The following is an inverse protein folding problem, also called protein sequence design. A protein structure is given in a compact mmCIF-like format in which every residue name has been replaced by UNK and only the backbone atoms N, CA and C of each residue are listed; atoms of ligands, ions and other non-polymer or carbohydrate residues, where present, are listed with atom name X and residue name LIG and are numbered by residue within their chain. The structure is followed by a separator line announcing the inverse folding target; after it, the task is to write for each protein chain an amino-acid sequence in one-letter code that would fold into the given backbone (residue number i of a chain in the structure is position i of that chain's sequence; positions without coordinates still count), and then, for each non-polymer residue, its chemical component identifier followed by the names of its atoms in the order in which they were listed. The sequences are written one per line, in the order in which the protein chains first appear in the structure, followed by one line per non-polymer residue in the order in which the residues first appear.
data_IF_343937039883
#
_entry.id   IF_343937039883
#
_cell.length_a   1.000
_cell.length_b   1.000
_cell.length_c   1.000
_cell.angle_alpha   90.00
_cell.angle_beta   90.00
_cell.angle_gamma   90.00
#
_symmetry.space_group_name_H-M   'P 1'
#
loop_
_entity.id
_entity.type
_entity.pdbx_description
1 polymer ?
#
# COMPACT_ATOMS: atom_id res chain seq x y z
N UNK A 1 -20.92 -21.01 1.78
CA UNK A 1 -19.39 -21.20 2.43
C UNK A 1 -18.95 -22.95 2.03
N UNK A 2 -20.42 -24.17 2.34
CA UNK A 2 -19.68 -25.22 1.86
C UNK A 2 -19.20 -25.80 0.82
N UNK A 3 -20.35 -25.15 0.09
CA UNK A 3 -20.13 -25.77 -2.01
C UNK A 3 -18.30 -25.03 -2.36
N UNK A 4 -17.99 -24.19 -1.78
CA UNK A 4 -16.21 -23.60 -2.23
C UNK A 4 -15.54 -24.71 -1.85
N UNK A 5 -15.75 -25.61 -1.04
CA UNK A 5 -15.08 -26.17 -0.07
C UNK A 5 -13.59 -25.97 1.18
N UNK A 6 -12.94 -27.04 1.95
CA UNK A 6 -12.37 -26.34 2.80
C UNK A 6 -11.32 -25.48 2.45
N UNK A 7 -10.67 -26.21 1.01
CA UNK A 7 -9.10 -25.33 0.77
C UNK A 7 -9.49 -24.36 0.79
N UNK A 8 -10.26 -23.96 -0.12
CA UNK A 8 -11.12 -22.76 -0.28
C UNK A 8 -11.15 -21.59 0.62
N UNK A 9 -12.12 -22.21 1.84
CA UNK A 9 -12.43 -21.73 2.75
C UNK A 9 -11.62 -20.80 4.23
N UNK A 10 -10.50 -21.84 4.02
CA UNK A 10 -9.44 -22.08 5.13
C UNK A 10 -8.31 -21.06 4.18
N UNK A 11 -8.09 -21.20 3.12
CA UNK A 11 -6.98 -20.45 2.08
C UNK A 11 -5.85 -18.92 3.18
N UNK A 12 -5.19 -19.30 3.46
CA UNK A 12 -4.59 -18.05 3.51
C UNK A 12 -4.52 -16.30 3.50
N UNK A 13 -4.92 -16.43 2.15
CA UNK A 13 -5.36 -14.80 1.78
C UNK A 13 -6.68 -13.92 2.59
N UNK A 14 -7.34 -15.00 3.31
CA UNK A 14 -8.43 -14.38 4.02
C UNK A 14 -7.66 -13.53 5.70
N UNK A 15 -6.99 -14.61 5.87
CA UNK A 15 -5.86 -13.75 6.64
C UNK A 15 -4.91 -13.12 6.23
N UNK A 16 -4.29 -12.69 5.55
CA UNK A 16 -3.51 -11.52 4.58
C UNK A 16 -4.04 -10.39 4.49
N UNK A 17 -5.92 -10.23 3.91
CA UNK A 17 -6.21 -9.39 3.85
C UNK A 17 -6.56 -8.52 5.13
N UNK A 18 -6.83 -9.29 6.05
CA UNK A 18 -7.11 -8.98 7.42
C UNK A 18 -5.90 -8.27 8.07
N UNK A 19 -5.07 -8.84 8.15
CA UNK A 19 -3.74 -8.80 8.47
C UNK A 19 -3.40 -7.16 7.76
N UNK A 20 -3.27 -7.08 6.36
CA UNK A 20 -2.86 -5.72 5.90
C UNK A 20 -3.68 -4.50 5.85
N UNK A 21 -5.19 -4.98 6.42
CA UNK A 21 -5.99 -4.11 6.31
C UNK A 21 -5.97 -3.20 7.69
N UNK A 22 -5.54 -3.85 8.96
CA UNK A 22 -5.17 -3.58 10.47
C UNK A 22 -4.00 -2.99 10.59
N UNK A 23 -2.78 -3.38 9.52
CA UNK A 23 -1.55 -2.59 9.35
C UNK A 23 -1.92 -1.02 8.55
N UNK A 24 -3.09 -0.88 7.77
CA UNK A 24 -3.15 0.48 7.10
C UNK A 24 -4.47 1.31 8.21
N UNK A 25 -4.72 0.64 8.64
CA UNK A 25 -5.64 1.39 10.06
C UNK A 25 -4.59 1.92 11.32
N UNK A 26 -3.74 1.40 11.68
CA UNK A 26 -2.65 1.23 12.45
C UNK A 26 -1.94 2.68 12.06
N UNK A 27 -1.34 2.22 10.98
CA UNK A 27 -0.89 3.47 9.87
C UNK A 27 -2.05 4.71 10.03
N UNK A 28 -3.00 4.35 9.27
CA UNK A 28 -3.83 5.48 9.42
C UNK A 28 -3.29 6.17 10.97
N UNK A 29 -4.25 5.93 11.52
CA UNK A 29 -4.00 6.85 13.26
C UNK A 29 -2.62 6.86 13.00
N UNK A 30 -1.50 5.82 13.30
CA UNK A 30 -0.25 6.96 13.48
C UNK A 30 0.31 8.17 13.10
N UNK A 31 -0.25 8.32 11.57
CA UNK A 31 0.04 9.38 10.59
C UNK A 31 -0.57 10.07 10.59
N UNK A 32 -2.08 10.40 10.97
CA UNK A 32 -2.67 11.49 11.85
C UNK A 32 -1.89 12.94 12.23
N UNK A 33 -1.10 12.34 12.80
CA UNK A 33 -0.40 13.00 14.09
C UNK A 33 0.74 13.97 13.36
N UNK A 34 1.23 13.48 12.06
CA UNK A 34 1.93 14.52 11.42
C UNK A 34 1.07 15.46 10.34
N UNK A 35 1.82 16.55 9.94
CA UNK A 35 1.33 17.41 9.13
C UNK A 35 1.68 16.93 8.13
N UNK A 36 0.78 17.09 6.91
CA UNK A 36 1.33 17.10 5.45
C UNK A 36 1.55 18.56 5.10
N UNK A 37 2.79 18.74 4.51
CA UNK A 37 3.09 19.74 3.92
C UNK A 37 2.86 20.68 2.93
N UNK A 38 2.36 21.39 2.23
CA UNK A 38 2.23 21.89 0.72
C UNK A 38 1.04 21.38 0.62
N UNK A 39 0.24 21.41 1.74
CA UNK A 39 -1.87 21.35 1.35
C UNK A 39 -2.38 22.50 2.30
N UNK A 40 -3.71 22.31 1.89
CA UNK A 40 -4.57 23.37 2.95
C UNK A 40 -4.78 22.02 4.09
N UNK A 41 -4.67 20.89 3.90
CA UNK A 41 -5.93 20.14 4.58
C UNK A 41 -5.62 20.03 6.60
N UNK A 42 -6.08 19.93 6.95
CA UNK A 42 -5.76 19.54 8.96
C UNK A 42 -5.30 18.79 9.23
N UNK A 43 -5.84 17.76 8.55
CA UNK A 43 -5.01 16.24 8.77
C UNK A 43 -4.02 16.12 7.76
N UNK A 44 -3.29 14.98 7.88
CA UNK A 44 -2.30 13.80 6.96
C UNK A 44 -3.65 13.36 5.78
N UNK A 45 -2.93 14.29 4.66
CA UNK A 45 -3.67 13.37 3.57
C UNK A 45 -3.83 12.23 3.39
N UNK A 46 -2.30 11.31 4.08
CA UNK A 46 -2.09 9.71 3.63
C UNK A 46 -3.10 9.07 4.48
N UNK A 47 -3.60 10.03 5.78
CA UNK A 47 -4.54 8.58 6.72
C UNK A 47 -5.67 8.67 5.83
N UNK A 48 -6.45 9.48 5.09
CA UNK A 48 -7.63 9.54 3.98
C UNK A 48 -7.31 8.55 3.51
N UNK A 49 -5.86 8.28 2.50
CA UNK A 49 -5.75 7.21 1.37
C UNK A 49 -5.92 5.87 2.32
N UNK A 50 -4.52 5.82 3.26
CA UNK A 50 -4.72 4.65 4.18
C UNK A 50 -6.29 3.75 4.94
N UNK A 51 -6.91 4.83 5.10
CA UNK A 51 -8.15 4.68 5.92
C UNK A 51 -8.97 3.50 4.43
N UNK A 52 -8.96 4.63 3.58
CA UNK A 52 -9.36 3.98 1.73
C UNK A 52 -9.32 2.52 1.37
N UNK A 53 -7.87 2.54 1.84
CA UNK A 53 -7.07 1.33 1.27
C UNK A 53 -7.68 0.13 2.04
N UNK A 54 -7.70 0.51 3.61
CA UNK A 54 -8.40 -0.60 4.52
C UNK A 54 -9.77 -1.43 4.14
N UNK A 55 -10.90 -0.31 3.90
CA UNK A 55 -11.89 -0.10 3.24
C UNK A 55 -12.11 -0.73 2.28
N UNK A 56 -10.93 -0.95 1.00
CA UNK A 56 -10.52 -1.60 -0.33
C UNK A 56 -10.62 -3.33 0.40
N UNK A 57 -9.65 -3.60 0.78
CA UNK A 57 -8.89 -4.76 1.12
C UNK A 57 -10.28 -5.55 2.38
N UNK A 58 -11.24 -4.98 3.05
CA UNK A 58 -12.27 -5.09 3.28
C UNK A 58 -13.35 -5.75 2.39
N UNK A 59 -13.52 -4.74 1.41
CA UNK A 59 -13.98 -5.31 0.01
C UNK A 59 -13.81 -6.58 -0.36
N UNK A 60 -12.59 -6.40 -0.71
CA UNK A 60 -12.14 -7.66 -1.47
C UNK A 60 -12.43 -9.12 -0.99
N UNK A 61 -11.96 -9.03 0.68
CA UNK A 61 -12.34 -10.24 1.77
C UNK A 61 -14.14 -10.69 1.39
N UNK A 62 -14.60 -9.84 1.13
CA UNK A 62 -16.14 -9.99 1.74
C UNK A 62 -16.19 -10.62 -0.01
N UNK A 63 -15.78 -10.02 -0.81
CA UNK A 63 -16.32 -10.53 -2.34
C UNK A 63 -15.60 -11.85 -2.64
N UNK A 64 -14.29 -12.26 -1.65
CA UNK A 64 -13.61 -13.52 -1.83
C UNK A 64 -14.64 -14.31 -0.93
N UNK A 65 -14.82 -14.51 0.06
CA UNK A 65 -15.85 -14.66 0.55
C UNK A 65 -16.90 -15.30 0.28
N UNK A 66 -17.64 -14.99 -0.62
CA UNK A 66 -18.52 -15.10 -1.88
C UNK A 66 -18.22 -15.57 -3.06
N UNK A 67 -16.89 -16.25 -3.14
CA UNK A 67 -16.62 -16.80 -4.15
C UNK A 67 -16.02 -16.35 -5.51
N UNK A 68 -16.12 -15.29 -5.44
CA UNK A 68 -15.74 -14.20 -6.88
C UNK A 68 -14.53 -13.51 -6.61
N UNK A 69 -13.68 -14.27 -7.35
CA UNK A 69 -12.11 -14.12 -7.90
C UNK A 69 -11.99 -13.09 -8.83
N UNK A 70 -12.75 -12.96 -9.54
CA UNK A 70 -12.19 -11.92 -10.98
C UNK A 70 -12.78 -10.54 -10.28
N UNK A 71 -14.32 -10.52 -9.69
CA UNK A 71 -14.68 -9.17 -9.16
C UNK A 71 -13.18 -8.60 -7.83
N UNK A 72 -12.94 -9.38 -7.08
CA UNK A 72 -11.89 -9.32 -6.20
C UNK A 72 -10.63 -8.54 -6.94
N UNK A 73 -10.15 -9.21 -8.41
CA UNK A 73 -9.40 -8.99 -9.16
C UNK A 73 -9.60 -7.37 -9.29
N UNK A 74 -10.79 -6.97 -9.50
CA UNK A 74 -10.89 -5.33 -9.78
C UNK A 74 -10.59 -4.62 -8.70
N UNK A 75 -11.22 -4.86 -7.76
CA UNK A 75 -10.85 -4.32 -6.24
C UNK A 75 -9.29 -4.21 -6.18
N UNK A 76 -8.43 -5.55 -6.26
CA UNK A 76 -7.01 -5.42 -6.36
C UNK A 76 -6.22 -4.63 -7.21
N UNK A 77 -7.08 -4.19 -8.21
CA UNK A 77 -6.42 -3.10 -9.57
C UNK A 77 -6.75 -1.81 -8.76
N UNK A 78 -7.50 -1.77 -7.83
CA UNK A 78 -8.13 -0.29 -7.87
C UNK A 78 -7.48 0.11 -6.67
N UNK A 79 -6.82 -1.20 -5.70
CA UNK A 79 -5.66 -1.07 -4.20
C UNK A 79 -4.41 -0.60 -4.98
N UNK A 80 -3.85 -1.27 -6.24
CA UNK A 80 -2.68 -1.05 -6.73
C UNK A 80 -2.91 0.44 -7.06
N UNK A 81 -3.64 0.75 -7.82
CA UNK A 81 -3.66 2.41 -8.03
C UNK A 81 -3.63 3.49 -6.92
N UNK A 82 -4.26 3.01 -6.25
CA UNK A 82 -4.72 3.92 -4.53
C UNK A 82 -3.32 3.93 -4.00
N UNK A 83 -2.59 2.97 -4.16
CA UNK A 83 -0.92 3.12 -3.38
C UNK A 83 0.13 3.67 -4.45
N UNK A 84 -0.12 3.56 -6.06
CA UNK A 84 0.62 4.29 -6.62
C UNK A 84 0.51 5.89 -6.91
N UNK A 85 -0.62 6.14 -6.54
CA UNK A 85 -1.29 7.58 -6.67
C UNK A 85 -0.50 8.16 -4.76
N UNK A 86 -0.83 7.30 -3.92
CA UNK A 86 -0.31 7.63 -2.95
C UNK A 86 1.42 8.14 -2.80
N UNK A 87 2.26 7.37 -3.51
CA UNK A 87 3.54 7.29 -3.58
C UNK A 87 3.82 8.73 -4.16
N UNK A 88 2.98 8.44 -5.49
CA UNK A 88 3.15 10.02 -5.96
C UNK A 88 2.71 11.52 -5.56
N UNK A 89 1.82 11.38 -4.61
CA UNK A 89 1.02 12.17 -3.72
C UNK A 89 2.48 13.02 -3.27
N UNK A 90 3.02 12.04 -2.38
CA UNK A 90 3.88 12.17 -1.40
C UNK A 90 4.96 12.57 -2.18
N UNK A 91 5.82 12.05 -3.16
CA UNK A 91 6.91 12.16 -3.94
C UNK A 91 6.50 13.90 -4.44
N UNK A 92 5.61 14.51 -5.28
CA UNK A 92 5.13 15.00 -5.89
C UNK A 92 5.26 16.60 -4.92
N UNK A 93 4.66 16.01 -3.40
CA UNK A 93 4.98 17.39 -2.70
C UNK A 93 6.05 17.54 -2.10
N UNK A 94 7.04 16.38 -1.73
CA UNK A 94 8.41 16.33 -1.45
C UNK A 94 9.43 17.39 -2.48
N UNK A 95 8.70 17.05 -3.93
CA UNK A 95 9.43 17.73 -4.65
C UNK A 95 9.09 19.39 -4.91
N UNK A 96 8.02 19.58 -4.51
CA UNK A 96 7.84 20.95 -4.98
C UNK A 96 6.96 21.98 -3.98
N UNK A 97 6.88 21.01 -2.79
CA UNK A 97 6.83 22.45 -1.12
C UNK A 97 8.38 22.87 -1.28
N UNK A 98 8.26 24.05 -1.12
CA UNK A 98 8.74 24.99 -0.62
C UNK A 98 8.48 26.25 -0.27
N UNK A 99 9.60 27.45 0.51
CA UNK A 99 9.03 28.40 0.89
C UNK A 99 8.47 29.62 0.20
N UNK A 100 8.47 29.44 -1.14
CA UNK A 100 7.97 29.88 -2.25
C UNK A 100 6.39 29.31 -3.32
N UNK A 101 6.36 27.93 -2.69
CA UNK A 101 5.34 27.28 -2.70
C UNK A 101 4.26 26.84 -1.41
N UNK A 102 3.86 27.20 -0.92
CA UNK A 102 3.60 26.72 0.45
C UNK A 102 2.52 25.98 0.23
N UNK A 103 1.52 26.13 -0.66
CA UNK A 103 0.04 24.78 -0.95
C UNK A 103 0.72 24.69 -2.53
N UNK A 104 1.10 23.39 -2.76
CA UNK A 104 0.94 22.47 -4.44
C UNK A 104 -0.14 22.72 -5.01
N UNK A 105 -0.57 23.81 -5.71
CA UNK A 105 -2.16 23.96 -6.31
C UNK A 105 -2.45 22.48 -6.75
N UNK A 106 -1.62 21.94 -7.49
CA UNK A 106 -1.57 20.48 -8.23
C UNK A 106 -2.48 19.46 -7.28
N UNK A 107 -1.89 19.40 -6.28
CA UNK A 107 -2.10 18.71 -5.25
C UNK A 107 -3.90 18.56 -4.10
N UNK A 108 -3.52 20.30 -4.51
CA UNK A 108 -4.75 20.48 -3.50
C UNK A 108 -6.50 20.81 -4.49
N UNK A 109 -6.24 20.95 -5.72
CA UNK A 109 -7.21 20.97 -6.84
C UNK A 109 -8.11 19.42 -6.84
N UNK A 110 -7.18 18.46 -6.76
CA UNK A 110 -7.91 17.30 -6.58
C UNK A 110 -8.66 17.03 -5.56
N UNK A 111 -7.98 17.62 -4.21
CA UNK A 111 -8.44 17.42 -2.99
C UNK A 111 -9.77 17.98 -3.04
N UNK A 112 -9.62 19.34 -3.97
CA UNK A 112 -11.13 20.02 -4.19
C UNK A 112 -12.15 19.55 -5.17
N UNK A 113 -11.31 18.90 -5.80
CA UNK A 113 -12.06 18.06 -7.29
C UNK A 113 -12.42 18.97 -8.27
N UNK A 114 -11.14 20.16 -8.38
CA UNK A 114 -11.21 21.02 -9.98
C UNK A 114 -10.58 20.98 -10.96
N UNK A 115 -9.65 19.47 -10.54
CA UNK A 115 -8.94 18.39 -11.17
C UNK A 115 -9.00 17.39 -11.29
N UNK A 116 -8.75 16.63 -11.69
CA UNK A 116 -8.51 15.39 -12.15
C UNK A 116 -7.50 14.90 -11.80
N UNK A 117 -6.84 13.44 -10.86
CA UNK A 117 -5.65 12.85 -10.92
C UNK A 117 -5.45 12.13 -12.11
N UNK A 118 -4.30 12.28 -12.62
CA UNK A 118 -3.27 12.06 -13.82
C UNK A 118 -3.58 10.66 -14.00
N UNK A 119 -3.67 10.32 -15.77
CA UNK A 119 -3.40 8.87 -15.33
C UNK A 119 -2.03 8.18 -15.23
N UNK A 120 -2.69 6.78 -15.05
CA UNK A 120 -1.23 5.53 -14.44
C UNK A 120 -0.09 6.08 -15.55
N UNK A 121 0.46 6.38 -16.29
CA UNK A 121 1.32 6.18 -17.34
C UNK A 121 1.99 7.70 -16.89
N UNK A 122 1.53 8.66 -16.82
CA UNK A 122 2.26 10.02 -16.31
C UNK A 122 2.78 9.51 -15.01
N UNK A 123 2.05 9.25 -14.05
CA UNK A 123 2.11 8.66 -12.67
C UNK A 123 3.42 7.98 -12.34
N UNK A 124 3.47 7.31 -12.96
CA UNK A 124 4.74 5.71 -12.98
C UNK A 124 5.68 6.31 -13.67
N UNK A 125 5.61 7.16 -14.64
CA UNK A 125 6.45 7.62 -15.20
C UNK A 125 7.30 9.07 -14.55
N UNK A 126 6.53 9.65 -13.65
CA UNK A 126 7.12 10.64 -12.50
C UNK A 126 8.19 9.97 -11.16
N UNK A 127 7.12 8.83 -11.02
CA UNK A 127 7.79 7.94 -9.98
C UNK A 127 8.73 7.47 -9.96
N UNK A 128 9.22 6.81 -11.42
CA UNK A 128 10.23 6.12 -11.95
C UNK A 128 11.41 6.94 -12.45
N UNK A 129 11.51 8.16 -13.01
CA UNK A 129 11.79 9.35 -13.41
C UNK A 129 12.82 9.80 -11.87
N UNK A 130 11.97 10.04 -10.91
CA UNK A 130 13.07 10.61 -9.76
C UNK A 130 14.02 9.83 -9.11
N UNK A 131 15.20 10.98 -9.47
CA UNK A 131 16.83 10.43 -8.58
C UNK A 131 16.39 10.03 -7.12
N UNK A 132 15.32 10.74 -6.34
CA UNK A 132 14.98 10.02 -5.17
C UNK A 132 14.58 8.69 -4.74
N UNK A 133 13.99 8.28 -5.50
CA UNK A 133 13.30 6.99 -5.50
C UNK A 133 13.96 6.24 -6.77
N UNK A 134 15.32 6.36 -6.99
CA UNK A 134 15.57 5.67 -7.85
C UNK A 134 16.40 4.28 -7.43
N UNK A 135 16.72 4.13 -6.21
CA UNK A 135 17.49 3.21 -5.57
C UNK A 135 16.48 2.21 -5.45
N UNK A 136 15.25 2.30 -4.75
CA UNK A 136 14.40 1.69 -4.73
C UNK A 136 13.78 1.15 -5.88
N UNK A 137 13.54 2.41 -6.64
CA UNK A 137 12.81 1.57 -8.09
C UNK A 137 13.62 0.90 -9.02
N UNK A 138 14.56 0.56 -8.79
CA UNK A 138 16.11 -0.01 -9.47
C UNK A 138 15.36 -1.63 -8.74
N UNK A 139 15.77 -1.58 -7.62
CA UNK A 139 14.93 -3.28 -7.09
C UNK A 139 13.65 -3.89 -7.23
N UNK A 140 12.81 -2.67 -7.73
CA UNK A 140 11.51 -3.30 -7.45
C UNK A 140 11.21 -3.51 -9.71
N UNK A 141 12.46 -2.80 -10.04
CA UNK A 141 12.25 -3.33 -11.43
C UNK A 141 12.81 -3.96 -12.19
N UNK A 142 14.02 -4.50 -10.98
CA UNK A 142 14.70 -5.87 -11.30
C UNK A 142 14.30 -6.92 -11.98
N UNK A 143 12.81 -7.12 -12.05
CA UNK A 143 12.34 -8.12 -12.56
C UNK A 143 10.52 -7.52 -13.06
N UNK A 144 10.46 -8.83 -14.11
CA UNK A 144 8.93 -8.27 -14.43
C UNK A 144 7.94 -8.60 -13.57
N UNK A 145 7.99 -8.62 -11.94
CA UNK A 145 6.80 -9.61 -10.81
C UNK A 145 5.91 -8.43 -11.39
N UNK A 146 6.09 -6.68 -10.54
CA UNK A 146 5.08 -6.05 -10.31
C UNK A 146 4.34 -5.13 -11.90
N UNK A 147 5.61 -5.49 -12.74
CA UNK A 147 4.72 -5.45 -14.31
C UNK A 147 3.29 -6.42 -14.75
N UNK A 148 4.22 -7.77 -14.50
CA UNK A 148 3.01 -8.79 -14.18
C UNK A 148 1.99 -8.99 -13.40
N UNK A 149 2.14 -8.11 -11.69
CA UNK A 149 0.78 -8.06 -11.07
C UNK A 149 0.27 -7.20 -11.66
N UNK A 150 0.15 -5.93 -12.77
CA UNK A 150 -0.49 -5.44 -12.75
C UNK A 150 -1.21 -5.91 -14.17
N UNK A 151 -0.79 -6.16 -15.23
CA UNK A 151 -0.95 -7.08 -15.96
C UNK A 151 -2.19 -8.07 -16.21
N UNK A 152 -1.66 -9.21 -14.94
CA UNK A 152 -3.15 -9.71 -14.50
C UNK A 152 -4.26 -8.94 -13.80
N UNK A 153 -4.13 -7.97 -13.34
CA UNK A 153 -5.03 -6.68 -12.69
C UNK A 153 -5.85 -6.53 -13.59
N UNK A 154 -5.24 -6.29 -15.00
CA UNK A 154 -5.95 -5.62 -15.77
C UNK A 154 -6.61 -6.66 -16.91
N UNK A 155 -5.88 -8.20 -16.90
CA UNK A 155 -6.35 -9.08 -17.77
C UNK A 155 -7.59 -9.30 -17.31
N UNK A 156 -7.89 -9.17 -15.70
CA UNK A 156 -9.12 -9.51 -14.93
C UNK A 156 -10.37 -8.51 -15.05
N UNK A 157 -9.79 -7.35 -14.96
CA UNK A 157 -11.02 -5.98 -15.06
C UNK A 157 -11.27 -6.18 -16.63
N UNK A 158 -10.51 -6.56 -17.36
CA UNK A 158 -11.13 -5.92 -19.18
C UNK A 158 -11.85 -7.42 -19.68
N UNK A 159 -11.72 -9.00 -18.88
CA UNK A 159 -12.27 -10.04 -18.83
C UNK A 159 -11.42 -10.41 -19.93
N UNK A 160 -10.04 -10.12 -20.41
CA UNK A 160 -9.33 -10.78 -21.63
C UNK A 160 -9.42 -12.40 -22.05
N UNK A 161 -9.59 -13.07 -20.43
CA UNK A 161 -9.81 -14.18 -20.93
C UNK A 161 -11.13 -15.12 -20.83
N UNK A 162 -11.71 -15.72 -21.30
CA UNK A 162 -13.04 -16.58 -20.61
C UNK A 162 -12.99 -17.18 -19.40
N UNK A 163 -11.65 -17.54 -19.23
CA UNK A 163 -11.39 -18.53 -17.80
C UNK A 163 -11.57 -17.36 -16.47
N UNK A 164 -11.58 -16.06 -16.44
CA UNK A 164 -11.59 -14.99 -15.87
C UNK A 164 -13.18 -14.73 -16.08
N UNK A 165 -14.07 -14.42 -16.15
CA UNK A 165 -15.50 -14.97 -16.39
C UNK A 165 -15.54 -15.77 -15.87
N UNK A 166 -15.24 -17.14 -15.44
CA UNK A 166 -15.68 -18.15 -14.72
C UNK A 166 -15.09 -18.37 -13.48
N UNK A 167 -14.30 -17.43 -13.33
CA UNK A 167 -13.84 -17.32 -12.28
C UNK A 167 -14.61 -16.58 -10.70
N UNK A 168 -15.64 -15.58 -11.41
CA UNK A 168 -16.73 -15.40 -10.49
C UNK A 168 -17.75 -15.38 -11.03
N UNK A 169 -18.32 -17.29 -11.22
CA UNK A 169 -19.44 -17.94 -10.92
C UNK A 169 -18.52 -18.78 -10.18
N UNK A 170 -19.28 -18.80 -8.99
CA UNK A 170 -19.46 -19.74 -7.44
C UNK A 170 -19.82 -20.85 -7.61
N UNK A 171 -21.10 -20.90 -8.46
CA UNK A 171 -21.96 -22.33 -8.53
C UNK A 171 -21.47 -23.23 -8.83
N UNK A 172 -20.55 -23.36 -10.23
CA UNK A 172 -19.67 -24.00 -10.88
C UNK A 172 -18.10 -24.76 -10.47
N UNK A 173 -17.87 -25.74 -10.25
CA UNK A 173 -16.65 -26.61 -10.06
C UNK A 173 -15.41 -26.34 -10.91
N UNK A 174 -14.55 -25.30 -10.52
CA UNK A 174 -13.56 -24.95 -11.66
C UNK A 174 -12.40 -25.50 -10.45
N UNK A 175 -11.74 -26.35 -11.56
CA UNK A 175 -10.34 -27.23 -11.09
C UNK A 175 -9.03 -25.82 -10.45
N UNK A 176 -9.04 -25.18 -10.78
CA UNK A 176 -8.13 -24.37 -11.26
C UNK A 176 -8.55 -22.86 -10.01
N UNK A 177 -9.39 -23.02 -9.11
CA UNK A 177 -9.94 -22.04 -8.18
C UNK A 177 -8.98 -21.57 -7.14
N UNK A 178 -8.40 -22.73 -6.43
CA UNK A 178 -7.23 -22.66 -5.82
C UNK A 178 -6.10 -22.15 -6.02
N UNK A 179 -5.57 -22.62 -7.02
CA UNK A 179 -4.75 -22.27 -8.03
C UNK A 179 -5.06 -20.79 -8.27
N UNK A 180 -5.86 -20.04 -8.50
CA UNK A 180 -6.54 -18.67 -8.68
C UNK A 180 -6.36 -17.93 -7.16
N UNK A 181 -6.64 -18.34 -6.46
CA UNK A 181 -6.54 -17.42 -5.04
C UNK A 181 -5.14 -17.79 -4.53
N UNK A 182 -4.56 -18.97 -4.95
CA UNK A 182 -3.03 -18.83 -4.15
C UNK A 182 -1.88 -17.31 -5.37
N UNK A 183 -2.31 -17.38 -6.40
CA UNK A 183 -1.77 -16.28 -7.55
C UNK A 183 -2.39 -15.00 -6.90
N UNK A 184 -3.60 -15.11 -6.65
CA UNK A 184 -3.84 -13.77 -5.60
C UNK A 184 -3.81 -12.98 -4.71
N UNK A 185 -3.65 -14.28 -3.61
CA UNK A 185 -2.60 -13.94 -2.56
C UNK A 185 -1.22 -13.71 -2.53
N UNK A 186 -0.34 -14.33 -4.05
CA UNK A 186 1.03 -13.19 -4.40
C UNK A 186 0.94 -12.11 -4.82
N UNK A 187 -0.40 -11.34 -5.64
CA UNK A 187 -0.19 -10.21 -6.05
C UNK A 187 -0.39 -9.26 -5.39
N UNK A 188 -1.29 -9.58 -4.35
CA UNK A 188 -2.19 -8.85 -2.56
C UNK A 188 -0.77 -8.50 -2.15
N UNK A 189 0.40 -9.35 -2.22
CA UNK A 189 1.70 -9.25 -0.97
C UNK A 189 2.26 -8.09 -2.07
N UNK A 190 2.14 -8.73 -3.21
CA UNK A 190 3.56 -8.19 -4.02
C UNK A 190 3.25 -6.34 -4.19
N UNK A 191 1.56 -5.88 -4.24
CA UNK A 191 1.24 -4.90 -4.03
C UNK A 191 1.71 -4.11 -2.86
N UNK A 192 1.20 -5.12 -1.80
CA UNK A 192 1.79 -4.31 -0.34
C UNK A 192 3.11 -4.07 -0.24
N UNK A 193 3.94 -5.07 -0.23
CA UNK A 193 5.24 -4.64 -0.39
C UNK A 193 5.70 -3.70 -1.24
N UNK A 194 5.44 -3.40 -2.75
CA UNK A 194 5.43 -2.25 -3.21
C UNK A 194 4.96 -1.13 -2.77
N UNK A 195 4.02 -0.98 -1.91
CA UNK A 195 3.44 0.23 -1.26
C UNK A 195 4.46 0.78 -0.21
N UNK A 196 4.69 -0.09 0.71
CA UNK A 196 5.73 -0.34 1.75
C UNK A 196 6.73 0.62 1.64
N UNK A 197 7.69 -0.51 0.29
CA UNK A 197 9.00 0.23 -0.10
C UNK A 197 8.76 1.33 -0.06
N UNK A 198 7.80 1.91 -1.40
CA UNK A 198 8.28 3.17 -1.46
C UNK A 198 7.61 4.54 -0.47
N UNK A 199 6.40 3.68 0.26
CA UNK A 199 5.95 4.85 1.19
C UNK A 199 7.15 5.41 2.66
N UNK A 200 7.86 3.98 2.93
CA UNK A 200 9.00 4.17 3.40
C UNK A 200 10.33 4.49 3.51
N UNK A 201 10.34 4.48 2.06
CA UNK A 201 11.82 5.41 1.78
C UNK A 201 11.36 6.70 1.75
N UNK A 202 10.38 7.10 1.07
CA UNK A 202 10.18 8.64 1.02
C UNK A 202 9.58 9.30 2.60
N UNK A 203 9.54 8.78 3.50
CA UNK A 203 8.52 9.17 4.79
C UNK A 203 8.68 7.92 5.84
N UNK A 204 10.36 7.84 6.06
CA UNK A 204 10.58 6.93 7.15
C UNK A 204 10.12 7.18 8.20
N UNK A 205 9.85 8.48 8.74
CA UNK A 205 9.19 8.98 9.65
C UNK A 205 7.66 8.41 10.22
N UNK A 206 6.75 7.67 9.21
CA UNK A 206 5.65 7.06 9.02
C UNK A 206 6.18 6.04 10.15
N UNK A 207 7.80 5.82 10.45
CA UNK A 207 8.14 4.24 11.31
C UNK A 207 7.45 4.50 12.69
N UNK A 208 7.58 6.07 13.09
CA UNK A 208 8.18 6.66 14.37
C UNK A 208 6.87 5.63 15.69
N UNK A 209 7.41 5.49 16.64
CA UNK A 209 6.58 4.79 18.04
C UNK A 209 5.84 6.47 18.38
N UNK A 210 4.46 5.88 19.04
CA UNK A 210 4.15 7.35 19.84
C UNK A 210 4.44 7.64 20.86
N UNK A 211 5.63 7.02 21.17
CA UNK A 211 5.94 7.08 22.88
C UNK A 211 6.48 8.63 23.09
N UNK A 212 7.17 8.99 22.04
CA UNK A 212 8.28 10.20 21.68
C UNK A 212 7.10 11.11 22.35
N UNK A 213 5.60 11.18 21.25
CA UNK A 213 4.54 12.41 21.29
C UNK A 213 3.70 11.90 22.45
N UNK A 214 3.67 10.71 23.36
CA UNK A 214 2.59 10.32 24.09
C UNK A 214 3.11 10.91 25.26
N UNK A 215 4.90 11.00 25.64
CA UNK A 215 5.35 12.03 26.65
C UNK A 215 5.38 12.92 26.49
N UNK A 216 5.50 14.08 25.00
CA UNK A 216 5.22 15.04 25.51
C UNK A 216 3.54 15.88 25.54
N UNK A 217 2.58 14.99 25.28
CA UNK A 217 1.27 15.48 25.24
C UNK A 217 0.75 15.23 26.74
N UNK A 218 1.46 14.49 27.81
CA UNK A 218 1.40 14.63 29.10
C UNK A 218 2.18 15.51 29.73
N UNK A 219 2.97 16.28 29.01
CA UNK A 219 4.06 17.06 29.65
C UNK A 219 5.68 16.37 30.72
N UNK A 220 5.21 15.59 30.10
CA UNK A 220 6.75 14.63 30.50
C UNK A 220 7.92 14.77 29.46
N UNK A 221 9.12 14.51 29.81
CA UNK A 221 10.38 14.99 29.06
C UNK A 221 10.51 13.24 28.09
N UNK A 222 10.60 13.25 26.91
CA UNK A 222 11.09 11.81 26.35
C UNK A 222 12.44 11.40 26.41
N UNK A 223 12.31 10.30 26.38
CA UNK A 223 13.75 9.34 26.73
C UNK A 223 14.48 10.35 25.81
N UNK A 224 16.23 10.13 25.34
CA UNK A 224 17.06 10.03 24.66
C UNK A 224 16.97 9.89 23.36
N UNK A 225 16.56 9.75 22.27
CA UNK A 225 16.34 9.04 20.72
C UNK A 225 14.99 8.03 20.76
N UNK A 226 14.18 8.38 21.42
CA UNK A 226 12.88 7.74 21.56
C UNK A 226 11.97 8.65 20.05
N UNK A 227 12.83 9.39 19.58
CA UNK A 227 11.90 9.68 18.16
C UNK A 227 12.50 8.95 17.16
N UNK A 228 13.65 8.25 16.91
CA UNK A 228 13.73 6.86 16.34
C UNK A 228 13.42 5.53 16.67
N UNK A 229 12.50 5.19 17.18
CA UNK A 229 11.98 4.35 17.44
C UNK A 229 10.82 3.33 16.68
N UNK A 230 10.90 2.66 16.64
CA UNK A 230 10.05 2.12 15.11
C UNK A 230 8.51 1.89 16.23
N UNK A 231 7.25 1.76 15.80
CA UNK A 231 6.19 1.51 16.02
C UNK A 231 6.06 -0.07 15.93
N UNK A 232 5.78 -1.13 17.04
CA UNK A 232 6.38 -2.30 16.77
C UNK A 232 5.40 -3.12 15.94
N UNK A 233 4.43 -2.52 15.42
CA UNK A 233 3.05 -2.93 13.91
C UNK A 233 3.75 -3.04 12.59
N UNK A 234 5.07 -1.98 12.88
CA UNK A 234 5.59 -1.86 11.66
C UNK A 234 6.67 -2.22 11.53
N UNK A 235 7.42 -2.93 12.87
CA UNK A 235 8.05 -3.91 13.01
C UNK A 235 8.33 -4.99 12.71
N UNK A 236 7.02 -5.71 13.11
CA UNK A 236 6.30 -6.63 12.75
C UNK A 236 5.20 -7.18 11.86
N UNK A 237 5.45 -6.28 10.79
CA UNK A 237 5.11 -6.16 9.75
C UNK A 237 6.33 -6.23 8.26
N UNK A 238 7.21 -5.40 8.99
CA UNK A 238 8.60 -5.70 7.96
C UNK A 238 9.20 -6.95 8.17
N UNK A 239 9.25 -8.17 9.39
CA UNK A 239 9.91 -9.30 9.39
C UNK A 239 9.01 -9.79 9.15
N UNK A 240 7.80 -9.70 8.70
CA UNK A 240 6.73 -10.98 8.40
C UNK A 240 6.55 -10.62 6.93
N UNK A 241 6.37 -9.66 5.88
CA UNK A 241 6.12 -9.88 4.55
C UNK A 241 7.09 -8.59 3.63
N UNK A 242 8.56 -8.23 4.61
CA UNK A 242 9.12 -7.13 3.61
C UNK A 242 10.60 -8.39 3.66
N UNK A 243 11.40 -8.84 4.90
CA UNK A 243 12.57 -9.44 5.06
C UNK A 243 11.99 -10.56 3.96
N UNK A 244 10.69 -11.71 4.22
CA UNK A 244 11.21 -12.90 3.76
C UNK A 244 11.03 -12.83 2.00
N UNK A 245 9.87 -11.89 1.85
CA UNK A 245 9.59 -11.70 0.28
C UNK A 245 10.55 -10.91 -0.64
N UNK A 246 11.63 -9.60 -0.21
CA UNK A 246 11.98 -8.87 -0.35
C UNK A 246 13.21 -8.76 0.18
N UNK A 247 14.36 -9.61 0.84
CA UNK A 247 15.14 -8.91 1.70
C UNK A 247 16.23 -7.78 1.04
N UNK A 248 16.48 -7.60 -0.56
CA UNK A 248 17.22 -6.88 -0.69
C UNK A 248 16.32 -5.27 -0.84
N UNK A 249 15.23 -4.97 -0.57
CA UNK A 249 14.25 -4.38 0.10
C UNK A 249 14.21 -4.14 1.28
N UNK A 250 14.34 -4.65 1.81
CA UNK A 250 14.33 -4.74 3.18
C UNK A 250 15.48 -3.89 3.60
N UNK A 251 17.26 -4.33 3.11
CA UNK A 251 18.91 -3.76 3.13
C UNK A 251 18.59 -2.56 2.93
N UNK A 252 17.90 -2.10 1.44
CA UNK A 252 18.07 -0.59 1.04
C UNK A 252 17.28 0.47 2.02
N UNK A 253 15.88 0.09 2.47
CA UNK A 253 14.85 0.89 3.65
C UNK A 253 16.38 0.81 4.44
N UNK A 254 16.70 -0.16 5.27
CA UNK A 254 17.58 0.25 6.89
C UNK A 254 18.55 0.71 6.21
N UNK A 255 19.31 0.61 5.12
CA UNK A 255 19.77 1.93 5.18
C UNK A 255 20.27 3.12 4.69
N UNK A 256 18.95 3.48 4.67
CA UNK A 256 18.54 5.13 4.33
C UNK A 256 17.63 5.27 5.21
N UNK A 257 17.52 4.72 6.37
CA UNK A 257 16.79 4.86 7.23
C UNK A 257 17.43 5.87 8.37
N UNK A 258 16.67 6.60 9.01
CA UNK A 258 17.19 7.31 10.50
C UNK A 258 16.95 6.05 11.66
N UNK A 259 15.38 5.69 11.64
CA UNK A 259 14.50 4.97 12.39
C UNK A 259 15.23 3.82 12.74
N UNK A 260 15.33 3.01 14.13
CA UNK A 260 15.61 1.72 14.55
C UNK A 260 15.19 0.47 14.36
N UNK A 261 14.68 0.63 12.46
CA UNK A 261 14.33 -0.40 12.08
C UNK A 261 15.34 -1.55 12.02
N UNK A 262 14.74 -2.82 12.46
CA UNK A 262 15.58 -4.03 12.88
C UNK A 262 15.47 -5.20 11.48
#
# INVERSE_FOLDING_TARGET
MERLGKEYTDHKVFGQLSELADFYDSLAHTTMGFMSQGTKAILNLDTYVFTSVKGTLDSIREILSNGRINDSYALLRKYYDSTIINVYTNLYLNDHFNLDNFIVEHIDNWRKGTETIPEYRVISKYIKDSAKLKPITDLLLKDKLYKNVRDRCNDHTHYNYYHNLLLNDNEIYLPNRIKALETFSADLIAVFVQHFAYLFYLNDHYMMSTDYIDFLDVGMTPEEGSQYWVSPFIQNTFDKWIKPYRLDIAGEIKSKTSMKLE
#
